data_IF_409471627868
#
_entry.id   IF_409471627868
#
_cell.length_a   1.000
_cell.length_b   1.000
_cell.length_c   1.000
_cell.angle_alpha   90.00
_cell.angle_beta   90.00
_cell.angle_gamma   90.00
#
_symmetry.space_group_name_H-M   'P 1'
#
loop_
_entity.id
_entity.type
_entity.pdbx_description
1 polymer ?
#
# COMPACT_ATOMS: atom_id res chain seq x y z
N UNK A 1 -9.86 -27.25 1.04
CA UNK A 1 -10.13 -25.75 0.93
C UNK A 1 -10.00 -25.25 -0.28
N UNK A 2 -11.19 -24.77 -0.92
CA UNK A 2 -11.59 -24.68 -2.49
C UNK A 2 -10.95 -23.45 -2.88
N UNK A 3 -10.21 -22.34 -2.57
CA UNK A 3 -9.72 -21.37 -2.67
C UNK A 3 -8.18 -21.42 -3.07
N UNK A 4 -7.68 -22.48 -1.94
CA UNK A 4 -6.29 -22.72 -2.39
C UNK A 4 -6.19 -23.80 -3.45
N UNK A 5 -7.29 -24.72 -4.12
CA UNK A 5 -7.81 -25.34 -5.18
C UNK A 5 -7.50 -24.98 -6.34
N UNK A 6 -8.43 -23.74 -6.16
CA UNK A 6 -8.59 -22.83 -7.86
C UNK A 6 -6.59 -22.67 -8.12
N UNK A 7 -6.53 -21.36 -6.74
CA UNK A 7 -4.81 -21.14 -7.27
C UNK A 7 -4.20 -22.16 -7.47
N UNK A 8 -4.08 -23.16 -7.13
CA UNK A 8 -3.42 -24.63 -7.83
C UNK A 8 -3.50 -24.53 -8.89
N UNK A 9 -5.06 -25.03 -9.31
CA UNK A 9 -5.28 -25.12 -11.04
C UNK A 9 -5.06 -23.70 -11.67
N UNK A 10 -4.76 -22.66 -11.34
CA UNK A 10 -4.44 -21.44 -11.61
C UNK A 10 -2.97 -21.16 -12.02
N UNK A 11 -2.33 -22.00 -11.11
CA UNK A 11 -0.85 -22.37 -11.30
C UNK A 11 -0.34 -22.77 -11.88
N UNK A 12 -1.29 -24.10 -12.05
CA UNK A 12 -0.94 -25.38 -13.27
C UNK A 12 -0.93 -25.02 -15.09
N UNK A 13 -2.40 -24.15 -14.86
CA UNK A 13 -2.13 -23.31 -16.24
C UNK A 13 -1.52 -22.49 -16.47
N UNK A 14 -1.27 -21.41 -15.76
CA UNK A 14 -0.17 -20.31 -15.81
C UNK A 14 1.04 -21.19 -16.66
N UNK A 15 1.58 -22.60 -16.33
CA UNK A 15 2.78 -23.17 -16.62
C UNK A 15 2.37 -24.15 -17.72
N UNK A 16 1.25 -24.52 -18.00
CA UNK A 16 0.97 -25.62 -18.42
C UNK A 16 -0.19 -25.60 -19.21
N UNK A 17 -0.75 -24.46 -20.00
CA UNK A 17 -1.96 -24.10 -20.64
C UNK A 17 -3.11 -24.95 -21.21
N UNK A 18 -2.38 -26.20 -21.86
CA UNK A 18 -2.99 -26.96 -22.12
C UNK A 18 -3.27 -28.59 -21.11
N UNK A 19 -3.37 -28.17 -19.96
CA UNK A 19 -3.29 -29.12 -18.97
C UNK A 19 -4.52 -29.43 -19.07
N UNK A 20 -5.63 -30.66 -19.39
CA UNK A 20 -7.10 -30.73 -19.69
C UNK A 20 -7.74 -31.07 -18.20
N UNK A 21 -7.13 -31.84 -17.29
CA UNK A 21 -7.09 -31.98 -16.14
C UNK A 21 -7.48 -30.57 -15.07
N UNK A 22 -6.78 -29.43 -15.55
CA UNK A 22 -6.48 -28.44 -14.59
C UNK A 22 -7.65 -27.62 -15.31
N UNK A 23 -7.65 -27.20 -16.76
CA UNK A 23 -8.88 -26.65 -16.93
C UNK A 23 -10.39 -27.34 -16.35
N UNK A 24 -10.65 -28.48 -16.52
CA UNK A 24 -11.71 -29.16 -15.70
C UNK A 24 -11.98 -28.37 -14.59
N UNK A 25 -11.48 -28.94 -13.94
CA UNK A 25 -11.29 -28.49 -11.74
C UNK A 25 -11.29 -27.14 -11.40
N UNK A 26 -10.47 -25.98 -12.48
CA UNK A 26 -10.32 -24.57 -12.47
C UNK A 26 -11.85 -24.31 -13.26
N UNK A 27 -12.73 -25.20 -14.54
CA UNK A 27 -13.64 -24.21 -14.90
C UNK A 27 -14.72 -24.30 -13.17
N UNK A 28 -15.08 -25.66 -12.62
CA UNK A 28 -15.94 -26.06 -11.76
C UNK A 28 -15.51 -25.33 -10.11
N UNK A 29 -14.34 -24.59 -10.17
CA UNK A 29 -13.88 -24.16 -9.16
C UNK A 29 -14.17 -22.89 -9.24
N UNK A 30 -14.37 -22.02 -10.03
CA UNK A 30 -13.84 -20.12 -10.38
C UNK A 30 -14.99 -19.86 -9.99
N UNK A 31 -16.90 -20.04 -10.67
CA UNK A 31 -17.65 -19.59 -9.84
C UNK A 31 -18.07 -20.21 -8.34
N UNK A 32 -17.57 -20.75 -7.54
CA UNK A 32 -17.21 -21.08 -6.42
C UNK A 32 -16.54 -19.77 -5.78
N UNK A 33 -15.34 -19.97 -6.29
CA UNK A 33 -14.48 -19.02 -5.28
C UNK A 33 -14.84 -17.63 -5.87
N UNK A 34 -15.32 -17.28 -7.19
CA UNK A 34 -16.02 -15.50 -6.76
C UNK A 34 -17.19 -15.65 -6.78
N UNK A 35 -17.90 -16.32 -6.11
CA UNK A 35 -18.77 -16.35 -5.00
C UNK A 35 -18.36 -16.03 -3.70
N UNK A 36 -17.60 -16.56 -3.16
CA UNK A 36 -16.99 -16.65 -1.73
C UNK A 36 -16.28 -15.28 -1.96
N UNK A 37 -15.59 -15.12 -2.67
CA UNK A 37 -14.94 -13.77 -2.69
C UNK A 37 -15.33 -12.47 -2.43
N UNK A 38 -16.55 -12.52 -3.83
CA UNK A 38 -18.08 -11.74 -3.22
C UNK A 38 -18.28 -11.74 -2.21
N UNK A 39 -18.91 -12.59 -0.81
CA UNK A 39 -19.57 -12.86 0.27
C UNK A 39 -18.62 -11.92 1.21
N UNK A 40 -17.07 -12.13 0.79
CA UNK A 40 -15.66 -12.01 1.68
C UNK A 40 -16.20 -10.47 1.84
N UNK A 41 -16.19 -9.75 0.38
CA UNK A 41 -16.12 -7.84 0.18
C UNK A 41 -17.69 -7.63 0.41
N UNK A 42 -18.79 -8.32 0.64
CA UNK A 42 -20.03 -7.87 1.17
C UNK A 42 -19.63 -7.91 2.86
N UNK A 43 -18.90 -8.56 3.50
CA UNK A 43 -18.86 -8.77 4.89
C UNK A 43 -17.74 -7.53 5.44
N UNK A 44 -16.96 -7.43 4.26
CA UNK A 44 -16.08 -6.35 4.44
C UNK A 44 -16.90 -5.14 4.31
N UNK A 45 -17.62 -4.58 3.45
CA UNK A 45 -18.58 -3.45 2.96
C UNK A 45 -19.71 -3.04 4.14
N UNK A 46 -20.18 -4.64 4.98
CA UNK A 46 -20.68 -4.20 6.22
C UNK A 46 -19.96 -4.16 7.21
N UNK A 47 -18.96 -4.80 7.30
CA UNK A 47 -17.98 -3.83 8.63
C UNK A 47 -17.62 -2.25 8.81
N UNK A 48 -17.44 -1.85 7.30
CA UNK A 48 -16.81 -0.55 7.27
C UNK A 48 -18.25 0.43 7.12
N UNK A 49 -19.51 0.27 6.86
CA UNK A 49 -20.52 1.04 7.24
C UNK A 49 -20.99 1.02 8.52
N UNK A 50 -20.85 0.23 9.45
CA UNK A 50 -21.11 -0.28 10.64
C UNK A 50 -19.91 0.75 11.24
N UNK A 51 -18.38 0.61 10.73
CA UNK A 51 -17.50 1.44 11.36
C UNK A 51 -17.77 3.41 11.17
N UNK A 52 -18.32 3.64 9.77
CA UNK A 52 -18.29 4.93 9.34
C UNK A 52 -19.98 5.44 9.91
N UNK A 53 -20.76 4.57 10.47
CA UNK A 53 -21.96 4.72 11.42
C UNK A 53 -21.39 5.52 12.96
N UNK A 54 -20.58 5.31 13.51
CA UNK A 54 -19.87 5.52 14.28
C UNK A 54 -19.89 7.15 14.02
N UNK A 55 -20.00 7.96 15.35
CA UNK A 55 -20.02 9.76 15.14
C UNK A 55 -18.44 10.30 15.02
N UNK A 56 -18.06 10.75 14.35
CA UNK A 56 -16.84 11.06 14.51
C UNK A 56 -15.99 12.13 15.61
N UNK A 57 -17.11 12.37 16.66
CA UNK A 57 -16.97 13.22 17.54
C UNK A 57 -16.64 12.40 19.06
N UNK A 58 -17.01 11.01 18.70
CA UNK A 58 -16.70 9.97 19.65
C UNK A 58 -14.92 9.56 20.03
N UNK A 59 -14.81 9.85 21.14
CA UNK A 59 -13.49 9.74 22.12
C UNK A 59 -12.76 8.47 21.58
N UNK A 60 -13.68 7.68 21.69
CA UNK A 60 -13.05 5.98 21.63
C UNK A 60 -12.66 5.97 20.38
N UNK A 61 -13.47 6.73 19.29
CA UNK A 61 -13.14 6.36 17.89
C UNK A 61 -11.82 7.66 17.24
N UNK A 62 -11.73 8.14 17.89
CA UNK A 62 -10.54 9.67 18.21
C UNK A 62 -8.98 9.04 18.57
N UNK A 63 -9.21 8.15 19.62
CA UNK A 63 -8.40 7.48 20.42
C UNK A 63 -7.81 6.57 19.52
N UNK A 64 -8.78 5.21 18.59
CA UNK A 64 -8.94 4.31 17.99
C UNK A 64 -7.33 5.30 16.68
N UNK A 65 -8.60 5.80 15.79
CA UNK A 65 -7.48 6.76 14.87
C UNK A 65 -6.26 7.47 14.77
N UNK A 66 -6.40 7.61 16.35
CA UNK A 66 -4.86 8.20 16.64
C UNK A 66 -3.85 6.79 16.50
N UNK A 67 -3.89 6.06 17.64
CA UNK A 67 -3.44 4.78 17.59
C UNK A 67 -2.96 4.19 16.04
N UNK A 68 -4.03 4.31 15.32
CA UNK A 68 -3.79 3.16 14.00
C UNK A 68 -3.11 3.63 13.33
N UNK A 69 -2.58 5.13 13.28
CA UNK A 69 -1.59 6.24 12.50
C UNK A 69 -0.40 5.62 13.23
N UNK A 70 -0.28 5.54 14.18
CA UNK A 70 1.21 4.88 14.69
C UNK A 70 1.50 3.84 14.35
N UNK A 71 0.48 2.86 14.71
CA UNK A 71 0.78 1.60 14.13
C UNK A 71 1.03 0.96 12.53
N UNK A 72 0.22 2.12 11.60
CA UNK A 72 0.26 1.96 10.47
C UNK A 72 1.75 2.61 10.02
N UNK A 73 2.28 3.88 10.21
CA UNK A 73 4.11 4.06 10.12
C UNK A 73 4.34 2.91 10.39
N UNK A 74 4.47 2.78 11.84
CA UNK A 74 5.54 1.31 12.18
C UNK A 74 5.38 0.12 11.79
N UNK A 75 4.32 -0.18 10.99
CA UNK A 75 4.07 -1.16 10.16
C UNK A 75 4.84 -1.37 8.68
N UNK A 76 4.84 -0.18 8.49
CA UNK A 76 5.17 -0.10 6.91
C UNK A 76 6.56 0.23 6.82
N UNK A 77 7.18 1.00 7.49
CA UNK A 77 8.89 0.75 7.58
C UNK A 77 9.29 -0.34 8.14
N UNK A 78 8.87 -1.06 9.33
CA UNK A 78 8.97 -2.45 9.87
C UNK A 78 9.29 -3.35 8.08
N UNK A 79 8.44 -3.66 7.82
CA UNK A 79 8.30 -4.30 6.36
C UNK A 79 9.62 -4.16 5.87
N UNK A 80 10.18 -2.53 5.75
CA UNK A 80 11.16 -2.33 4.81
C UNK A 80 12.52 -2.78 5.41
N UNK A 81 12.21 -3.14 7.00
CA UNK A 81 13.70 -3.33 7.57
C UNK A 81 14.05 -2.14 8.73
N UNK A 82 12.93 -1.28 9.04
CA UNK A 82 13.42 -0.26 9.77
C UNK A 82 13.11 -0.80 11.14
N UNK A 83 14.09 -0.98 12.41
CA UNK A 83 14.21 -1.72 13.67
C UNK A 83 13.95 -0.72 14.92
N UNK A 84 12.94 -0.08 14.90
CA UNK A 84 12.90 0.89 15.58
C UNK A 84 11.47 0.23 16.26
N UNK A 85 10.99 0.32 17.82
CA UNK A 85 9.66 -0.22 17.99
C UNK A 85 8.56 0.74 17.62
N UNK A 86 7.57 0.32 18.12
CA UNK A 86 6.21 1.15 18.03
C UNK A 86 6.44 2.34 19.06
N UNK A 87 6.65 2.34 20.02
CA UNK A 87 6.78 3.17 21.28
C UNK A 87 7.86 4.04 20.91
N UNK A 88 8.82 3.84 20.37
CA UNK A 88 10.11 4.81 19.94
C UNK A 88 9.45 5.69 18.68
N UNK A 89 8.62 4.83 17.58
CA UNK A 89 7.92 5.69 16.24
C UNK A 89 6.73 6.58 17.10
N UNK A 90 6.41 5.89 17.68
CA UNK A 90 5.04 7.38 18.79
C UNK A 90 5.86 8.40 18.91
N UNK A 91 7.10 8.00 20.07
CA UNK A 91 7.79 9.07 20.48
C UNK A 91 8.64 10.10 20.08
N UNK A 92 8.95 10.01 18.42
CA UNK A 92 9.41 10.23 17.50
C UNK A 92 8.34 11.19 16.76
N UNK A 93 7.13 10.51 16.42
CA UNK A 93 6.05 11.59 16.12
C UNK A 93 5.14 12.74 16.77
N UNK A 94 5.28 12.44 18.05
CA UNK A 94 4.70 13.57 19.27
C UNK A 94 5.92 14.57 19.91
N UNK A 95 6.73 14.16 20.32
CA UNK A 95 7.74 14.93 20.47
C UNK A 95 8.86 15.39 19.66
N UNK A 96 8.84 14.68 18.43
CA UNK A 96 9.84 15.02 17.40
C UNK A 96 12.02 14.88 17.81
N UNK A 97 11.78 14.12 19.35
CA UNK A 97 13.15 14.13 20.09
C UNK A 97 13.85 12.76 18.94
N UNK A 98 14.95 12.57 18.62
CA UNK A 98 15.90 11.53 18.23
C UNK A 98 16.07 9.87 19.37
N UNK A 99 15.83 9.10 19.01
CA UNK A 99 15.93 7.98 20.20
C UNK A 99 17.62 7.76 20.01
N UNK A 100 18.11 7.64 21.27
CA UNK A 100 19.56 7.38 21.31
C UNK A 100 19.90 5.42 20.38
N UNK A 101 20.86 5.63 19.54
CA UNK A 101 21.53 4.62 19.46
C UNK A 101 20.71 3.87 18.06
N UNK A 102 19.67 5.10 17.75
CA UNK A 102 18.83 4.41 16.31
C UNK A 102 19.93 5.06 15.52
N UNK A 103 19.63 4.72 13.98
CA UNK A 103 20.21 5.19 12.80
C UNK A 103 19.51 6.36 12.30
N UNK A 104 19.80 7.96 12.02
CA UNK A 104 19.19 8.98 11.50
C UNK A 104 18.27 8.76 10.32
N UNK A 105 18.52 7.68 9.76
CA UNK A 105 17.75 6.81 8.33
C UNK A 105 16.85 6.89 8.84
N UNK A 106 16.24 5.80 9.47
CA UNK A 106 15.40 4.95 10.26
C UNK A 106 14.25 6.25 11.04
N UNK A 107 15.04 7.70 11.44
CA UNK A 107 14.49 8.42 12.10
C UNK A 107 13.40 8.81 10.78
N UNK A 108 13.92 9.60 9.60
CA UNK A 108 13.96 10.27 8.69
C UNK A 108 13.16 9.46 7.25
N UNK A 109 12.81 7.82 7.64
CA UNK A 109 11.67 6.80 7.04
C UNK A 109 10.53 7.42 7.94
N UNK A 110 10.48 7.16 9.17
CA UNK A 110 9.11 7.74 9.87
C UNK A 110 8.87 9.09 9.74
N UNK A 111 9.41 10.12 9.68
CA UNK A 111 9.49 11.22 9.74
C UNK A 111 8.66 11.74 8.36
N UNK A 112 9.37 11.11 6.93
CA UNK A 112 8.88 11.29 5.67
C UNK A 112 7.27 10.69 5.93
N UNK A 113 6.99 9.80 6.08
CA UNK A 113 5.94 8.68 6.42
C UNK A 113 4.75 9.60 6.71
N UNK A 114 5.33 9.89 7.95
CA UNK A 114 4.44 11.02 8.59
C UNK A 114 3.91 12.03 7.82
N UNK A 115 4.74 12.99 6.96
CA UNK A 115 4.48 13.90 6.66
C UNK A 115 4.04 13.63 4.98
N UNK A 116 3.81 12.27 4.30
CA UNK A 116 3.38 11.87 3.53
C UNK A 116 1.64 11.30 3.72
N UNK A 117 1.59 11.08 5.00
CA UNK A 117 0.37 10.55 5.45
C UNK A 117 -0.74 11.79 5.96
N UNK A 118 -0.37 12.82 6.10
CA UNK A 118 -0.19 14.35 5.99
C UNK A 118 -0.88 14.63 5.06
N UNK A 119 -0.16 14.54 4.10
CA UNK A 119 -0.35 15.22 2.59
C UNK A 119 -1.22 14.82 2.01
N UNK A 120 -1.88 13.36 2.22
CA UNK A 120 -2.66 12.71 1.72
C UNK A 120 -4.22 13.24 2.62
N UNK A 121 -4.05 13.34 3.50
CA UNK A 121 -5.26 13.68 4.40
C UNK A 121 -5.73 14.92 4.30
N UNK A 122 -4.93 15.97 4.67
CA UNK A 122 -5.28 17.35 4.39
C UNK A 122 -5.01 17.59 2.75
N UNK A 123 -4.68 16.93 1.66
CA UNK A 123 -4.69 17.78 0.43
C UNK A 123 -5.81 16.59 -0.62
N UNK A 124 -5.50 15.79 -0.38
CA UNK A 124 -5.87 14.84 -1.65
C UNK A 124 -7.31 14.06 -0.70
N UNK A 125 -7.74 13.64 0.37
CA UNK A 125 -8.84 12.88 0.29
C UNK A 125 -10.40 13.61 -0.06
N UNK A 126 -9.76 15.15 0.10
CA UNK A 126 -11.61 16.05 -0.04
C UNK A 126 -11.26 16.71 -1.44
N UNK A 127 -10.60 16.53 -2.27
CA UNK A 127 -10.70 16.61 -3.59
C UNK A 127 -10.92 15.83 -4.71
N UNK A 128 -11.87 16.66 -5.13
CA UNK A 128 -13.10 16.44 -6.50
C UNK A 128 -12.31 16.26 -7.65
N UNK A 129 -11.43 15.84 -7.51
CA UNK A 129 -10.52 15.28 -9.20
C UNK A 129 -9.68 14.15 -9.11
N UNK A 130 -9.44 13.53 -9.80
CA UNK A 130 -8.15 12.40 -10.96
C UNK A 130 -7.30 11.89 -10.23
N UNK A 131 -6.82 11.28 -9.76
CA UNK A 131 -5.53 11.38 -9.00
C UNK A 131 -4.58 11.60 -10.57
N UNK A 132 -3.56 12.46 -10.03
CA UNK A 132 -2.64 12.79 -11.39
C UNK A 132 -1.24 12.08 -10.94
N UNK A 133 -0.43 11.90 -11.92
CA UNK A 133 0.95 11.98 -11.83
C UNK A 133 1.85 12.67 -10.57
N UNK A 134 1.53 14.01 -10.29
CA UNK A 134 1.77 15.29 -9.34
C UNK A 134 1.97 14.45 -8.31
N UNK A 135 0.92 13.95 -7.93
CA UNK A 135 0.18 13.41 -6.71
C UNK A 135 1.05 12.28 -6.00
N UNK A 136 1.41 11.29 -7.04
CA UNK A 136 2.07 9.84 -7.00
C UNK A 136 3.26 10.74 -6.15
N UNK A 137 4.04 11.57 -6.88
CA UNK A 137 5.25 11.97 -7.18
C UNK A 137 5.55 12.61 -5.48
N UNK A 138 4.56 13.33 -5.87
CA UNK A 138 4.60 14.14 -4.36
C UNK A 138 4.30 13.60 -3.03
N UNK A 139 3.67 12.43 -3.11
CA UNK A 139 3.93 11.65 -1.95
C UNK A 139 5.09 10.94 -1.63
N UNK A 140 5.46 10.85 -2.87
CA UNK A 140 6.91 9.52 -3.18
C UNK A 140 8.26 10.70 -2.39
N UNK A 141 8.22 11.92 -2.84
CA UNK A 141 9.15 13.42 -2.48
C UNK A 141 9.11 13.22 -0.87
N UNK A 142 7.52 13.12 -0.25
CA UNK A 142 7.44 13.27 1.41
C UNK A 142 7.99 11.78 1.99
N UNK A 143 7.67 10.77 1.31
CA UNK A 143 8.18 9.35 1.61
C UNK A 143 9.39 9.41 1.92
N UNK A 144 10.19 9.45 0.64
CA UNK A 144 12.02 9.30 0.48
C UNK A 144 12.26 11.15 0.89
N UNK A 145 11.98 12.17 1.19
CA UNK A 145 12.92 13.36 0.74
C UNK A 145 13.80 13.86 2.10
N UNK A 146 13.01 12.63 3.44
CA UNK A 146 14.56 13.12 4.37
C UNK A 146 15.52 12.07 4.37
N UNK A 147 15.27 11.00 3.68
CA UNK A 147 16.28 10.31 3.49
C UNK A 147 16.97 10.40 2.42
N UNK A 148 16.83 10.52 1.09
CA UNK A 148 17.46 10.84 0.14
C UNK A 148 16.79 12.04 -0.54
N UNK A 149 17.01 13.52 -0.37
CA UNK A 149 15.90 14.51 -1.08
C UNK A 149 16.19 14.70 -2.76
N UNK A 150 17.37 13.85 -3.15
CA UNK A 150 17.62 13.97 -4.64
C UNK A 150 16.90 12.99 -5.10
N UNK A 151 16.56 11.95 -4.80
CA UNK A 151 15.60 11.02 -5.83
C UNK A 151 13.89 11.21 -5.29
N UNK A 152 14.05 11.67 -4.56
CA UNK A 152 12.67 12.09 -3.61
C UNK A 152 11.64 12.85 -4.62
N UNK A 153 10.62 12.06 -4.81
CA UNK A 153 9.66 12.18 -6.22
C UNK A 153 10.20 12.51 -7.58
N UNK A 154 11.16 12.06 -7.50
CA UNK A 154 11.91 11.28 -9.44
C UNK A 154 11.33 10.20 -9.39
N UNK A 155 11.48 10.00 -10.69
CA UNK A 155 11.41 8.67 -11.27
C UNK A 155 13.05 7.46 -11.15
N UNK A 156 13.08 6.33 -11.30
CA UNK A 156 14.15 6.05 -11.41
C UNK A 156 14.91 5.99 -12.81
N UNK A 157 16.50 6.28 -12.61
CA UNK A 157 16.95 6.80 -13.95
C UNK A 157 18.10 5.39 -13.97
N UNK A 158 18.04 4.42 -13.21
CA UNK A 158 19.03 3.39 -13.68
C UNK A 158 17.98 1.37 -13.74
N UNK A 159 18.26 0.50 -13.98
CA UNK A 159 18.45 -0.50 -13.78
C UNK A 159 18.52 -1.11 -12.84
N UNK A 160 17.11 -1.84 -11.62
CA UNK A 160 17.04 -2.83 -10.66
C UNK A 160 16.66 -4.18 -10.53
N UNK A 161 16.56 -4.85 -9.90
CA UNK A 161 15.89 -6.64 -9.67
C UNK A 161 15.58 -6.03 -8.23
N UNK A 162 14.58 -7.14 -7.89
CA UNK A 162 13.66 -7.10 -6.80
C UNK A 162 13.15 -8.47 -6.65
N UNK A 163 14.30 -8.99 -5.90
CA UNK A 163 14.35 -11.13 -5.85
C UNK A 163 14.23 -11.32 -7.29
N UNK A 164 13.40 -11.79 -7.85
CA UNK A 164 13.17 -13.05 -8.72
C UNK A 164 12.08 -12.09 -10.07
N UNK A 165 11.69 -10.76 -9.71
CA UNK A 165 11.17 -9.36 -10.70
C UNK A 165 12.28 -8.55 -11.23
N UNK A 166 12.09 -8.47 -12.41
CA UNK A 166 13.10 -7.41 -13.32
C UNK A 166 11.93 -6.21 -13.29
N UNK A 167 11.95 -5.51 -12.89
CA UNK A 167 10.88 -3.92 -13.26
C UNK A 167 10.98 -3.41 -14.93
N UNK A 168 10.28 -2.80 -15.35
CA UNK A 168 10.30 -1.87 -16.48
C UNK A 168 11.47 -1.13 -16.50
N UNK A 169 12.16 -1.11 -17.68
CA UNK A 169 13.30 -0.15 -17.94
C UNK A 169 13.02 1.28 -17.18
N UNK A 170 13.66 2.36 -16.63
CA UNK A 170 13.58 3.43 -16.65
C UNK A 170 13.34 4.77 -17.86
N UNK A 171 13.39 4.28 -19.32
CA UNK A 171 12.78 5.00 -20.21
C UNK A 171 10.87 4.47 -20.31
N UNK A 172 10.85 3.41 -20.29
CA UNK A 172 9.12 2.85 -20.09
C UNK A 172 8.22 3.44 -18.97
N UNK A 173 8.91 3.79 -18.01
CA UNK A 173 8.57 4.25 -16.35
C UNK A 173 7.70 5.27 -16.76
N UNK A 174 7.50 6.22 -17.41
CA UNK A 174 6.71 7.42 -17.56
C UNK A 174 5.04 6.70 -17.87
N UNK A 175 5.47 5.89 -19.71
CA UNK A 175 4.82 5.67 -19.98
C UNK A 175 3.37 4.56 -19.18
N UNK A 176 4.04 3.72 -18.56
CA UNK A 176 3.27 2.83 -18.18
C UNK A 176 2.78 3.04 -16.25
N UNK A 177 3.62 4.50 -16.24
CA UNK A 177 2.50 5.35 -15.06
C UNK A 177 1.65 5.95 -15.35
N UNK A 178 2.06 6.23 -16.96
CA UNK A 178 0.27 7.33 -17.56
C UNK A 178 -0.90 5.96 -17.46
N UNK A 179 -0.38 4.92 -18.30
CA UNK A 179 -1.71 3.73 -18.40
C UNK A 179 -2.00 3.46 -17.06
N UNK A 180 -1.04 3.17 -15.59
CA UNK A 180 -1.74 2.62 -14.81
C UNK A 180 -2.69 3.92 -14.02
N UNK A 181 -2.22 5.48 -14.46
CA UNK A 181 -3.32 6.59 -13.97
C UNK A 181 -4.67 6.29 -14.69
N UNK A 182 -4.34 6.10 -16.18
CA UNK A 182 -5.47 6.09 -17.42
C UNK A 182 -6.40 4.74 -16.72
N UNK A 183 -5.79 3.85 -16.08
CA UNK A 183 -6.78 2.49 -15.30
C UNK A 183 -7.01 2.98 -13.99
N UNK A 184 -6.36 3.23 -13.10
CA UNK A 184 -6.82 4.55 -11.84
C UNK A 184 -8.10 4.69 -12.03
N UNK A 185 -8.16 5.68 -12.55
CA UNK A 185 -9.20 6.82 -13.26
C UNK A 185 -10.40 6.20 -14.02
N UNK A 186 -10.01 5.05 -14.39
CA UNK A 186 -11.33 4.38 -15.61
C UNK A 186 -12.42 4.06 -13.99
N UNK A 187 -13.62 3.88 -14.87
CA UNK A 187 -14.82 3.54 -14.39
C UNK A 187 -14.88 2.01 -13.95
#
# INVERSE_FOLDING_TARGET
DVVKADRLYTLALSNYPHHTGAMTNRQRTASIVENLDREMLKKIDEKRDTLLSIPENNAALCRAKKEAYFQHIYHTVAIEGNTMTLQQTRSILETRIAVAGKSIAEHNEILGLDAAMKYINSTLLYRLRDITLGDILEIHKRVLGHVDPIEGGQFRRTQVYVGGHIPPGPSEIQHLMHQFLEWLNSE
#
